data_IF_383862960749
#
_entry.id   IF_383862960749
#
_cell.length_a   1.000
_cell.length_b   1.000
_cell.length_c   1.000
_cell.angle_alpha   90.00
_cell.angle_beta   90.00
_cell.angle_gamma   90.00
#
_symmetry.space_group_name_H-M   'P 1'
#
loop_
_entity.id
_entity.type
_entity.pdbx_description
1 polymer ?
#
# COMPACT_ATOMS: atom_id res chain seq x y z
N UNK A 1 13.82 -2.53 -5.26
CA UNK A 1 12.31 -3.60 -4.85
C UNK A 1 11.50 -2.22 -4.50
N UNK A 2 10.60 -2.50 -5.69
CA UNK A 2 9.19 -1.67 -5.58
C UNK A 2 8.10 -1.81 -4.26
N UNK A 3 7.56 -0.75 -3.94
CA UNK A 3 6.72 -0.74 -3.07
C UNK A 3 4.94 -1.38 -3.22
N UNK A 4 4.06 -1.56 -2.51
CA UNK A 4 2.62 -1.58 -2.96
C UNK A 4 1.98 -0.09 -3.60
N UNK A 5 2.79 1.01 -3.44
CA UNK A 5 2.24 2.03 -4.48
C UNK A 5 2.24 1.81 -5.85
N UNK A 6 3.46 0.75 -6.39
CA UNK A 6 3.52 0.68 -7.84
C UNK A 6 2.23 0.06 -8.34
N UNK A 7 0.94 -0.44 -7.51
CA UNK A 7 -0.02 -0.91 -7.81
C UNK A 7 -1.02 0.39 -8.16
N UNK A 8 -0.76 1.74 -7.59
CA UNK A 8 -1.79 2.51 -7.98
C UNK A 8 -1.81 3.05 -9.05
N UNK A 9 -1.08 2.97 -10.49
CA UNK A 9 -1.13 3.11 -12.00
C UNK A 9 -2.03 2.14 -12.66
N UNK A 10 -2.17 0.91 -12.20
CA UNK A 10 -2.98 -0.33 -12.58
C UNK A 10 -4.04 -0.44 -11.80
N UNK A 11 -4.09 0.40 -10.97
CA UNK A 11 -5.28 0.65 -10.34
C UNK A 11 -6.29 1.84 -11.18
N UNK A 12 -5.32 2.84 -11.53
CA UNK A 12 -6.04 3.89 -12.56
C UNK A 12 -6.40 3.40 -13.72
N UNK A 13 -5.88 2.31 -14.57
CA UNK A 13 -6.00 1.74 -15.53
C UNK A 13 -7.30 0.92 -15.56
N UNK A 14 -7.12 0.63 -14.18
CA UNK A 14 -8.78 -0.34 -14.16
C UNK A 14 -9.86 0.40 -14.27
N UNK A 15 -9.89 1.46 -13.28
CA UNK A 15 -11.06 2.35 -12.91
C UNK A 15 -11.46 2.92 -14.51
N UNK A 16 -10.73 3.85 -15.12
CA UNK A 16 -10.82 4.36 -16.40
C UNK A 16 -10.83 3.50 -17.50
N UNK A 17 -11.37 1.99 -17.18
CA UNK A 17 -11.26 1.38 -18.40
C UNK A 17 -12.98 1.65 -18.99
N UNK A 18 -13.21 2.33 -20.46
CA UNK A 18 -14.97 2.56 -20.78
C UNK A 18 -15.92 1.29 -20.81
N UNK A 19 -15.75 0.28 -19.95
CA UNK A 19 -16.41 -0.89 -20.34
C UNK A 19 -17.41 -1.04 -19.24
N UNK A 20 -18.82 -0.97 -20.14
CA UNK A 20 -20.11 -1.20 -19.51
C UNK A 20 -20.13 -2.61 -18.73
N UNK A 21 -18.95 -3.10 -18.30
CA UNK A 21 -19.23 -4.01 -17.37
C UNK A 21 -18.87 -4.24 -15.95
N UNK A 22 -19.93 -5.00 -15.08
CA UNK A 22 -19.54 -4.69 -13.54
C UNK A 22 -17.84 -5.06 -13.38
N UNK A 23 -17.18 -4.63 -12.43
CA UNK A 23 -15.97 -4.78 -12.29
C UNK A 23 -15.68 -5.26 -10.62
N UNK A 24 -14.72 -6.07 -11.03
CA UNK A 24 -14.29 -6.67 -9.06
C UNK A 24 -13.04 -6.32 -9.35
N UNK A 25 -11.97 -5.14 -8.80
CA UNK A 25 -10.96 -5.06 -8.57
C UNK A 25 -10.02 -5.47 -7.55
N UNK A 26 -9.28 -6.62 -7.69
CA UNK A 26 -8.38 -7.38 -6.41
C UNK A 26 -7.04 -6.90 -6.49
N UNK A 27 -6.98 -5.76 -5.46
CA UNK A 27 -5.15 -5.18 -5.15
C UNK A 27 -4.59 -6.61 -3.97
N UNK A 28 -3.38 -7.84 -4.74
CA UNK A 28 -2.52 -8.01 -3.53
C UNK A 28 -1.77 -7.52 -3.26
N UNK A 29 -1.36 -6.79 -2.23
CA UNK A 29 -0.21 -6.21 -1.91
C UNK A 29 0.77 -7.64 -0.81
N UNK A 30 2.19 -7.04 -0.81
CA UNK A 30 3.24 -7.02 -0.11
C UNK A 30 2.65 -7.24 1.38
N UNK A 31 1.92 -5.75 1.78
CA UNK A 31 1.65 -5.59 3.08
C UNK A 31 2.98 -5.43 4.33
N UNK A 32 2.61 -6.30 5.18
CA UNK A 32 3.81 -6.10 6.39
C UNK A 32 4.69 -7.68 6.49
N UNK A 33 4.42 -8.33 5.41
CA UNK A 33 5.41 -9.51 4.74
C UNK A 33 7.14 -9.47 5.13
N UNK A 34 7.68 -10.83 6.11
CA UNK A 34 8.72 -10.55 6.25
C UNK A 34 9.95 -10.27 5.48
N UNK A 35 11.29 -9.70 5.84
CA UNK A 35 11.55 -8.70 6.93
C UNK A 35 10.81 -7.52 6.43
N UNK A 36 9.85 -6.78 7.10
CA UNK A 36 9.12 -5.85 7.50
C UNK A 36 9.63 -4.55 6.63
N UNK A 37 10.92 -4.24 7.42
CA UNK A 37 11.50 -3.16 6.83
C UNK A 37 11.80 -3.19 5.21
N UNK A 38 11.71 -3.96 4.76
CA UNK A 38 11.62 -3.68 3.30
C UNK A 38 10.11 -3.26 2.76
N UNK A 39 9.32 -3.04 3.03
CA UNK A 39 8.08 -3.07 2.42
C UNK A 39 7.70 -1.29 2.47
N UNK A 40 8.54 -0.89 2.94
CA UNK A 40 8.27 1.09 2.72
C UNK A 40 9.68 1.40 2.82
N UNK A 41 9.73 2.76 1.84
CA UNK A 41 11.52 3.79 2.22
C UNK A 41 11.41 3.79 3.30
N UNK A 42 12.73 3.49 3.39
CA UNK A 42 13.14 4.25 4.35
C UNK A 42 13.00 5.57 5.58
N UNK A 43 12.69 6.43 4.57
CA UNK A 43 11.98 7.91 4.64
C UNK A 43 11.01 7.76 5.51
N UNK A 44 10.02 6.46 5.87
CA UNK A 44 8.62 6.00 6.16
C UNK A 44 8.82 5.40 7.75
N UNK A 45 10.44 4.99 7.79
CA UNK A 45 10.84 4.33 8.73
C UNK A 45 10.14 5.84 10.39
N UNK A 46 9.15 4.68 11.42
CA UNK A 46 9.00 5.75 12.45
C UNK A 46 9.17 4.60 14.10
N UNK A 47 9.76 5.57 14.44
CA UNK A 47 10.24 4.79 15.94
C UNK A 47 9.13 4.74 16.70
N UNK A 48 8.58 3.85 17.49
CA UNK A 48 6.97 3.55 17.73
C UNK A 48 7.64 3.12 19.73
N UNK A 49 8.50 2.23 19.10
CA UNK A 49 8.75 1.70 20.25
C UNK A 49 10.99 1.80 20.70
N UNK A 50 11.22 1.06 21.07
CA UNK A 50 12.69 1.00 21.28
C UNK A 50 13.19 -0.66 20.75
N UNK A 51 12.36 -1.28 20.28
CA UNK A 51 12.82 -2.72 19.08
C UNK A 51 12.38 -2.09 17.78
N UNK A 52 13.94 -2.46 16.98
CA UNK A 52 13.64 -2.43 15.56
C UNK A 52 12.96 -3.02 14.81
N UNK A 53 12.83 -4.10 15.27
CA UNK A 53 11.82 -4.77 14.15
C UNK A 53 10.78 -4.64 14.57
N UNK A 54 10.07 -4.29 15.63
CA UNK A 54 8.42 -4.00 16.29
C UNK A 54 7.93 -2.52 15.34
N UNK A 55 9.35 -1.90 15.27
CA UNK A 55 9.05 -0.31 14.31
C UNK A 55 9.14 -0.78 12.85
N UNK A 56 9.81 -1.65 12.30
CA UNK A 56 9.72 -1.93 10.94
C UNK A 56 8.06 -2.68 10.86
N UNK A 57 8.04 -3.56 11.52
CA UNK A 57 6.64 -4.11 11.41
C UNK A 57 5.28 -2.91 11.47
N UNK A 58 5.57 -1.89 12.67
CA UNK A 58 4.42 -1.22 12.86
C UNK A 58 4.53 -0.18 11.79
N UNK A 59 5.71 0.28 11.12
CA UNK A 59 6.10 1.15 10.08
C UNK A 59 5.61 0.71 9.04
N UNK A 60 5.37 -0.73 8.68
CA UNK A 60 4.62 -1.24 7.06
C UNK A 60 3.17 -1.16 7.33
N UNK A 61 2.63 -1.28 8.56
CA UNK A 61 1.46 -1.09 8.66
C UNK A 61 1.17 0.62 8.10
N UNK A 62 1.71 1.14 9.10
CA UNK A 62 1.15 2.61 8.42
C UNK A 62 1.70 2.73 7.06
N UNK A 63 2.36 2.54 6.45
CA UNK A 63 2.48 2.34 5.49
C UNK A 63 1.05 1.94 4.33
N UNK A 64 1.11 0.42 4.43
CA UNK A 64 -0.16 -0.25 3.89
C UNK A 64 -1.20 0.78 4.39
N UNK A 65 -1.92 1.85 5.68
CA UNK A 65 -2.72 2.38 5.51
C UNK A 65 -2.68 3.59 4.92
N UNK A 66 -1.31 4.34 4.70
CA UNK A 66 -1.22 5.27 3.48
C UNK A 66 -1.83 4.60 2.02
N UNK A 67 -1.47 3.70 1.38
CA UNK A 67 -1.93 2.78 0.35
C UNK A 67 -3.71 3.01 0.24
N UNK A 68 -4.20 2.20 1.35
CA UNK A 68 -5.52 2.01 1.41
C UNK A 68 -6.25 3.61 1.39
N UNK A 69 -5.99 4.74 1.97
CA UNK A 69 -6.01 6.21 2.25
C UNK A 69 -6.01 6.26 0.59
N UNK A 70 -5.33 6.22 -0.30
CA UNK A 70 -4.60 6.64 -1.53
C UNK A 70 -5.86 6.05 -2.71
N UNK A 71 -5.89 4.39 -2.10
CA UNK A 71 -6.89 4.02 -3.17
C UNK A 71 -8.53 4.23 -2.78
N UNK A 72 -9.27 4.62 -1.45
CA UNK A 72 -10.60 4.87 -1.57
C UNK A 72 -10.60 6.60 -2.29
N UNK A 73 -9.57 7.46 -1.92
CA UNK A 73 -9.54 8.18 -2.27
C UNK A 73 -10.35 8.74 -4.11
N UNK A 74 -8.93 7.90 -4.64
CA UNK A 74 -9.41 7.45 -5.99
C UNK A 74 -10.82 7.40 -6.49
N UNK A 75 -11.58 6.54 -5.24
CA UNK A 75 -12.93 6.69 -5.57
C UNK A 75 -13.89 6.82 -4.94
N UNK A 76 -13.90 8.03 -4.42
CA UNK A 76 -14.55 8.60 -3.98
C UNK A 76 -15.19 9.74 -4.95
N UNK A 77 -15.58 9.66 -5.79
CA UNK A 77 -16.18 11.04 -6.76
C UNK A 77 -17.59 10.58 -6.48
#
# INVERSE_FOLDING_TARGET
MGYDEELLPFLDNALNDNSSNKKLIVLHTYGSHEPACNRFPSTYLKAFTQQEDDNCYDSSIAYTDKLISQIIEKNTR
#
